data_IF_876446005399
#
_entry.id   IF_876446005399
#
_cell.length_a   1.000
_cell.length_b   1.000
_cell.length_c   1.000
_cell.angle_alpha   90.00
_cell.angle_beta   90.00
_cell.angle_gamma   90.00
#
_symmetry.space_group_name_H-M   'P 1'
#
loop_
_entity.id
_entity.type
_entity.pdbx_description
1 polymer ?
#
# COMPACT_ATOMS: atom_id res chain seq x y z
N UNK A 1 -42.33 37.72 47.86
CA UNK A 1 -41.92 36.69 47.08
C UNK A 1 -40.93 36.42 46.53
N UNK A 2 -40.02 35.98 46.35
CA UNK A 2 -38.88 35.96 45.25
C UNK A 2 -38.57 35.84 43.99
N UNK A 3 -37.93 37.10 43.22
CA UNK A 3 -37.86 37.07 41.67
C UNK A 3 -37.17 35.43 41.39
N UNK A 4 -37.63 34.72 40.90
CA UNK A 4 -38.15 33.56 39.77
C UNK A 4 -37.38 33.87 38.51
N UNK A 5 -37.57 35.24 38.03
CA UNK A 5 -36.82 35.36 36.24
C UNK A 5 -35.31 35.55 36.48
N UNK A 6 -34.44 35.60 37.76
CA UNK A 6 -33.22 35.54 37.79
C UNK A 6 -32.79 33.90 37.40
N UNK A 7 -33.38 33.38 37.55
CA UNK A 7 -33.04 31.90 37.80
C UNK A 7 -32.96 31.40 36.65
N UNK A 8 -34.25 31.43 35.73
CA UNK A 8 -34.09 31.18 34.57
C UNK A 8 -33.36 31.45 33.65
N UNK A 9 -32.99 33.08 33.49
CA UNK A 9 -31.54 33.71 32.75
C UNK A 9 -30.65 32.88 32.87
N UNK A 10 -29.98 32.69 34.21
CA UNK A 10 -29.12 31.89 34.51
C UNK A 10 -28.62 30.48 34.31
N UNK A 11 -29.94 29.68 34.22
CA UNK A 11 -29.92 28.55 32.95
C UNK A 11 -30.16 28.22 31.80
N UNK A 12 -30.27 29.12 31.35
CA UNK A 12 -30.30 29.53 30.00
C UNK A 12 -29.31 29.95 29.47
N UNK A 13 -28.56 30.77 29.79
CA UNK A 13 -26.84 31.23 29.42
C UNK A 13 -25.54 29.83 29.97
N UNK A 14 -26.30 29.11 30.98
CA UNK A 14 -25.70 28.21 30.85
C UNK A 14 -25.71 26.73 30.12
N UNK A 15 -26.55 26.07 29.85
CA UNK A 15 -27.42 25.58 28.77
C UNK A 15 -26.28 26.65 27.20
N UNK A 16 -26.76 27.28 26.52
CA UNK A 16 -26.00 27.98 26.14
C UNK A 16 -24.65 27.60 25.69
N UNK A 17 -23.43 27.94 27.13
CA UNK A 17 -22.50 27.86 27.08
C UNK A 17 -22.11 26.45 27.02
N UNK A 18 -22.73 25.60 27.48
CA UNK A 18 -22.55 24.25 27.08
C UNK A 18 -22.43 23.67 25.59
N UNK A 19 -23.80 24.16 24.82
CA UNK A 19 -23.82 23.77 23.17
C UNK A 19 -22.56 24.02 22.41
N UNK A 20 -21.60 25.76 23.30
CA UNK A 20 -21.00 26.03 22.25
C UNK A 20 -19.19 25.42 22.50
N UNK A 21 -19.21 24.55 23.37
CA UNK A 21 -17.98 24.02 23.10
C UNK A 21 -17.89 22.15 22.52
N UNK A 22 -19.20 22.02 22.20
CA UNK A 22 -19.17 20.82 21.17
C UNK A 22 -18.84 21.24 19.86
N UNK A 23 -17.68 22.37 19.51
CA UNK A 23 -16.94 22.12 18.80
C UNK A 23 -16.80 20.62 17.70
N UNK A 24 -17.91 20.31 16.98
CA UNK A 24 -17.63 19.32 16.01
C UNK A 24 -16.43 19.51 15.53
N UNK A 25 -15.20 19.04 15.84
CA UNK A 25 -14.06 18.69 14.86
C UNK A 25 -14.79 17.73 13.72
N UNK A 26 -15.18 18.76 12.38
CA UNK A 26 -15.47 18.54 11.52
C UNK A 26 -13.58 18.06 10.93
N UNK A 27 -12.99 17.08 11.10
CA UNK A 27 -12.03 16.49 10.18
C UNK A 27 -12.03 17.04 8.79
N UNK A 28 -11.11 17.75 8.59
CA UNK A 28 -10.98 18.00 6.94
C UNK A 28 -11.38 16.35 6.42
N UNK A 29 -12.10 16.16 5.59
CA UNK A 29 -12.03 14.82 5.03
C UNK A 29 -11.19 14.68 3.69
N UNK A 30 -10.02 15.15 4.30
CA UNK A 30 -8.72 14.96 2.92
C UNK A 30 -9.61 14.96 2.06
N UNK A 31 -9.37 15.73 0.57
CA UNK A 31 -9.88 15.10 -0.16
C UNK A 31 -9.43 13.41 -0.74
N UNK A 32 -9.50 12.62 -0.97
CA UNK A 32 -9.63 11.27 -1.36
C UNK A 32 -8.83 11.44 -3.12
N UNK A 33 -7.98 11.90 -3.45
CA UNK A 33 -7.36 11.92 -4.55
C UNK A 33 -6.85 10.47 -4.23
N UNK A 34 -7.43 9.11 -4.89
CA UNK A 34 -7.41 7.90 -4.79
C UNK A 34 -6.84 8.17 -6.32
N UNK A 35 -5.77 7.70 -6.69
CA UNK A 35 -5.17 7.51 -7.91
C UNK A 35 -5.57 6.16 -7.90
N UNK A 36 -6.58 5.71 -8.35
CA UNK A 36 -6.65 4.28 -8.56
C UNK A 36 -5.52 4.06 -9.78
N UNK A 37 -5.11 2.96 -9.40
CA UNK A 37 -4.39 2.22 -10.92
C UNK A 37 -4.72 1.91 -11.78
N UNK A 38 -4.92 2.96 -12.97
CA UNK A 38 -5.55 2.03 -14.55
C UNK A 38 -5.31 0.62 -14.54
N UNK A 39 -6.15 0.34 -15.18
CA UNK A 39 -6.42 -1.49 -15.73
C UNK A 39 -4.69 -1.69 -16.74
N UNK A 40 -4.49 -0.26 -17.38
CA UNK A 40 -3.56 -0.44 -18.06
C UNK A 40 -2.03 -0.14 -17.91
N UNK A 41 -1.84 0.26 -16.71
CA UNK A 41 -0.95 0.92 -15.61
C UNK A 41 -0.35 -0.60 -15.02
N UNK A 42 -1.51 -1.36 -14.79
CA UNK A 42 -1.08 -2.66 -13.78
C UNK A 42 -0.77 -3.67 -14.92
N UNK A 43 -1.76 -3.57 -16.26
CA UNK A 43 -1.56 -4.78 -16.98
C UNK A 43 0.29 -4.24 -17.38
N UNK A 44 0.81 -3.25 -18.08
CA UNK A 44 2.06 -2.83 -18.29
C UNK A 44 3.57 -3.59 -17.07
N UNK A 45 3.03 -3.25 -15.88
CA UNK A 45 3.95 -3.68 -14.92
C UNK A 45 3.91 -5.24 -14.49
N UNK A 46 2.32 -5.61 -14.55
CA UNK A 46 2.78 -6.97 -14.97
C UNK A 46 4.07 -7.59 -16.22
N UNK A 47 3.54 -7.44 -17.05
CA UNK A 47 4.11 -7.82 -18.00
C UNK A 47 6.10 -7.15 -17.62
N UNK A 48 5.49 -6.77 -17.43
CA UNK A 48 7.46 -5.89 -17.20
C UNK A 48 7.94 -7.13 -15.62
N UNK A 49 6.95 -7.53 -14.64
CA UNK A 49 7.41 -8.63 -13.91
C UNK A 49 7.42 -10.02 -14.43
N UNK A 50 6.83 -10.16 -15.11
CA UNK A 50 6.62 -11.96 -15.76
C UNK A 50 7.98 -11.83 -16.83
N UNK A 51 8.67 -10.29 -17.41
CA UNK A 51 9.58 -10.99 -18.18
C UNK A 51 10.65 -10.25 -17.62
N UNK A 52 10.87 -10.09 -16.50
CA UNK A 52 12.10 -10.20 -15.61
C UNK A 52 12.18 -11.24 -15.05
N UNK A 53 10.82 -11.75 -14.14
CA UNK A 53 10.86 -13.84 -13.74
C UNK A 53 11.51 -14.41 -14.57
N UNK A 54 10.77 -14.70 -15.99
CA UNK A 54 11.21 -14.99 -17.28
C UNK A 54 12.95 -14.90 -17.37
N UNK A 55 13.48 -13.95 -17.67
CA UNK A 55 14.99 -13.27 -17.55
C UNK A 55 15.61 -13.63 -16.97
N UNK A 56 15.22 -14.12 -15.32
CA UNK A 56 15.93 -14.96 -14.58
C UNK A 56 16.45 -16.00 -14.48
N UNK A 57 15.34 -16.91 -14.93
CA UNK A 57 15.57 -18.28 -15.45
C UNK A 57 16.42 -18.35 -16.77
N UNK A 58 16.42 -17.68 -17.18
CA UNK A 58 17.28 -17.35 -19.03
C UNK A 58 18.74 -17.42 -18.26
N UNK A 59 18.97 -16.06 -17.24
CA UNK A 59 20.20 -16.21 -16.81
C UNK A 59 20.71 -17.28 -15.79
N UNK A 60 19.61 -17.83 -14.86
CA UNK A 60 20.17 -18.81 -14.18
C UNK A 60 20.77 -20.37 -15.34
N UNK A 61 20.17 -20.22 -16.29
CA UNK A 61 20.61 -21.22 -17.08
C UNK A 61 22.26 -21.26 -17.55
N UNK A 62 22.73 -19.77 -18.11
CA UNK A 62 23.41 -19.32 -18.45
C UNK A 62 24.25 -19.22 -16.97
N UNK A 63 24.21 -19.89 -16.07
CA UNK A 63 25.56 -19.75 -14.96
C UNK A 63 26.65 -18.57 -14.60
N UNK A 64 27.34 -18.41 -13.89
CA UNK A 64 28.07 -17.37 -13.21
C UNK A 64 27.76 -16.64 -13.90
N UNK A 65 28.60 -15.50 -14.89
CA UNK A 65 27.91 -14.13 -14.85
C UNK A 65 26.54 -14.17 -15.44
N UNK A 66 25.23 -14.74 -15.72
CA UNK A 66 23.95 -14.74 -15.70
C UNK A 66 23.66 -14.43 -14.15
N UNK A 67 24.44 -15.10 -13.17
CA UNK A 67 24.11 -14.99 -11.63
C UNK A 67 24.44 -13.70 -11.75
N UNK A 68 25.19 -12.81 -11.92
CA UNK A 68 25.68 -11.41 -11.52
C UNK A 68 24.68 -10.64 -12.53
N UNK A 69 24.47 -10.36 -13.48
CA UNK A 69 23.53 -9.95 -14.27
C UNK A 69 21.79 -9.99 -13.72
N UNK A 70 21.81 -10.83 -13.44
CA UNK A 70 20.31 -11.42 -12.58
C UNK A 70 20.37 -10.77 -11.72
N UNK A 71 21.82 -10.90 -10.63
CA UNK A 71 21.41 -9.77 -9.66
C UNK A 71 21.60 -8.03 -10.17
N UNK A 72 22.15 -7.53 -11.40
CA UNK A 72 22.02 -6.68 -11.12
C UNK A 72 20.71 -5.83 -12.26
N UNK A 73 19.63 -6.71 -12.70
CA UNK A 73 18.39 -6.54 -13.47
C UNK A 73 17.41 -6.13 -12.37
N UNK A 74 17.65 -7.45 -11.12
CA UNK A 74 16.80 -7.31 -10.01
C UNK A 74 17.17 -6.20 -9.04
N UNK A 75 18.01 -5.37 -8.84
CA UNK A 75 18.42 -4.25 -8.34
C UNK A 75 17.82 -3.22 -9.31
N UNK A 76 17.70 -3.05 -10.60
CA UNK A 76 17.30 -2.09 -11.74
C UNK A 76 15.38 -1.99 -11.45
N UNK A 77 15.23 -3.60 -11.36
CA UNK A 77 13.50 -4.00 -11.36
C UNK A 77 13.07 -3.34 -10.32
N UNK A 78 13.55 -4.10 -8.75
CA UNK A 78 13.12 -3.16 -7.53
C UNK A 78 13.36 -1.90 -7.83
N UNK A 79 14.32 -1.31 -7.89
CA UNK A 79 14.23 0.34 -7.81
C UNK A 79 12.84 0.81 -8.76
N UNK A 80 12.40 0.14 -9.86
CA UNK A 80 11.36 0.71 -10.98
C UNK A 80 9.91 0.81 -9.47
N UNK A 81 9.91 -0.95 -9.98
CA UNK A 81 8.87 -1.26 -8.87
C UNK A 81 8.74 -0.23 -7.43
N UNK A 82 9.63 -0.05 -7.09
CA UNK A 82 9.44 0.92 -5.65
C UNK A 82 8.97 2.03 -6.12
N UNK A 83 9.82 2.91 -7.26
CA UNK A 83 9.63 4.25 -7.57
C UNK A 83 8.11 4.04 -8.31
N UNK A 84 7.49 3.10 -8.80
CA UNK A 84 5.83 3.17 -9.18
C UNK A 84 5.17 2.82 -8.22
N UNK A 85 5.03 2.13 -6.90
CA UNK A 85 4.91 2.02 -5.88
C UNK A 85 4.75 2.71 -5.11
N UNK A 86 5.55 4.15 -4.67
CA UNK A 86 5.41 5.52 -4.09
C UNK A 86 4.41 6.34 -5.06
N UNK A 87 4.78 6.11 -6.36
CA UNK A 87 4.00 7.52 -6.85
C UNK A 87 2.25 6.91 -7.15
N UNK A 88 2.59 5.74 -6.94
CA UNK A 88 0.73 5.27 -7.01
C UNK A 88 -0.04 4.25 -5.82
N UNK A 89 0.85 3.87 -4.90
CA UNK A 89 0.13 3.39 -3.85
C UNK A 89 0.33 4.42 -2.56
N UNK A 90 -1.37 4.60 -2.13
CA UNK A 90 -0.98 5.66 -0.97
C UNK A 90 -0.74 5.21 0.31
N UNK A 91 -0.30 4.09 0.35
CA UNK A 91 0.47 3.53 1.75
C UNK A 91 1.30 2.29 1.21
N UNK A 92 2.43 2.36 0.69
CA UNK A 92 3.54 1.86 0.22
C UNK A 92 3.38 0.37 1.42
N UNK A 93 3.59 -0.65 0.79
CA UNK A 93 2.93 -1.89 1.03
C UNK A 93 5.11 -2.74 1.46
N UNK A 94 5.25 -1.93 2.48
CA UNK A 94 6.72 -2.27 2.66
C UNK A 94 7.50 -3.68 3.22
N UNK A 95 6.09 -4.23 3.95
CA UNK A 95 6.52 -5.27 4.55
C UNK A 95 6.68 -6.66 3.41
N UNK A 96 6.01 -6.49 2.66
CA UNK A 96 5.82 -7.46 1.45
C UNK A 96 6.79 -6.97 0.18
N UNK A 97 6.79 -6.00 0.06
CA UNK A 97 7.80 -5.51 -0.77
C UNK A 97 9.81 -5.58 -0.51
N UNK A 98 9.77 -5.73 0.89
CA UNK A 98 11.38 -5.81 1.76
C UNK A 98 10.81 -7.24 1.57
N UNK A 99 10.18 -8.07 1.87
CA UNK A 99 9.95 -9.46 2.12
C UNK A 99 10.39 -10.21 0.77
N UNK A 100 9.73 -9.53 -0.68
CA UNK A 100 9.94 -9.95 -1.51
C UNK A 100 11.27 -9.94 -2.22
N UNK A 101 12.04 -8.70 -1.63
CA UNK A 101 13.76 -8.72 -2.10
C UNK A 101 14.56 -9.07 -1.74
N UNK A 102 13.96 -9.48 -0.28
CA UNK A 102 15.19 -10.45 0.58
C UNK A 102 15.16 -11.91 0.12
N UNK A 103 13.68 -12.05 -0.13
CA UNK A 103 13.71 -13.78 -0.74
C UNK A 103 14.97 -13.58 -2.58
N UNK A 104 14.72 -12.81 -3.01
CA UNK A 104 15.09 -12.78 -4.28
C UNK A 104 16.24 -12.43 -3.82
N UNK A 105 17.31 -12.04 -2.94
CA UNK A 105 17.97 -11.89 -2.99
C UNK A 105 18.92 -12.95 -2.24
N UNK A 106 18.58 -13.68 -1.75
CA UNK A 106 18.90 -15.36 -2.04
C UNK A 106 18.88 -16.51 -3.01
N UNK A 107 20.34 -16.75 -3.43
CA UNK A 107 21.10 -17.35 -4.49
C UNK A 107 20.17 -18.58 -4.87
N UNK A 108 19.65 -19.22 -6.19
CA UNK A 108 18.83 -20.15 -6.23
C UNK A 108 17.26 -19.77 -5.64
N UNK A 109 16.65 -19.32 -4.53
CA UNK A 109 15.69 -19.63 -3.97
C UNK A 109 15.01 -18.19 -4.75
N UNK A 110 15.55 -17.16 -4.58
CA UNK A 110 15.00 -16.20 -5.73
C UNK A 110 14.82 -16.29 -6.79
N UNK A 111 15.48 -16.81 -7.61
CA UNK A 111 15.68 -17.14 -8.65
C UNK A 111 14.32 -18.47 -9.78
N UNK A 112 13.76 -19.05 -8.64
CA UNK A 112 12.74 -19.81 -8.92
C UNK A 112 11.32 -19.42 -8.89
N UNK A 113 11.37 -18.17 -7.74
CA UNK A 113 9.84 -17.85 -6.99
C UNK A 113 10.06 -16.61 -7.88
N UNK A 114 8.76 -16.70 -8.51
CA UNK A 114 7.92 -15.95 -9.55
C UNK A 114 7.40 -14.54 -9.13
N UNK A 115 8.68 -13.98 -7.83
CA UNK A 115 8.35 -12.97 -6.87
C UNK A 115 7.67 -11.73 -6.73
N UNK A 116 8.66 -10.96 -7.92
CA UNK A 116 7.88 -10.05 -8.33
C UNK A 116 6.13 -10.13 -9.25
N UNK A 117 6.14 -11.15 -9.98
CA UNK A 117 4.34 -11.32 -10.36
C UNK A 117 3.21 -11.69 -9.68
N UNK A 118 3.88 -11.98 -8.19
CA UNK A 118 3.10 -12.54 -7.35
C UNK A 118 2.74 -11.35 -6.39
N UNK A 119 4.00 -10.37 -6.18
CA UNK A 119 3.99 -8.80 -5.55
C UNK A 119 2.65 -8.17 -6.07
N UNK A 120 3.03 -8.22 -7.44
CA UNK A 120 2.39 -7.16 -8.22
C UNK A 120 0.54 -7.68 -8.32
N UNK A 121 0.25 -8.35 -8.41
CA UNK A 121 -0.97 -9.50 -8.50
C UNK A 121 -1.33 -9.24 -6.81
N UNK A 122 -0.81 -9.60 -6.00
CA UNK A 122 -1.46 -9.25 -4.47
C UNK A 122 -1.54 -7.22 -4.13
N UNK A 123 -0.93 -6.29 -5.02
CA UNK A 123 -1.09 -5.38 -5.12
C UNK A 123 -2.96 -5.13 -5.94
N UNK A 124 -2.93 -5.38 -6.40
CA UNK A 124 -4.14 -5.88 -7.36
C UNK A 124 -5.30 -6.01 -6.80
N UNK A 125 -5.29 -7.31 -6.29
CA UNK A 125 -5.89 -8.27 -5.61
C UNK A 125 -6.88 -7.45 -4.22
N UNK A 126 -5.79 -6.85 -3.77
CA UNK A 126 -5.56 -5.90 -2.43
C UNK A 126 -6.91 -4.74 -2.90
N UNK A 127 -6.32 -4.24 -3.99
CA UNK A 127 -7.20 -2.85 -4.85
C UNK A 127 -8.68 -3.14 -4.99
N UNK A 128 -8.51 -4.23 -5.78
CA UNK A 128 -9.82 -4.69 -6.02
C UNK A 128 -11.22 -5.39 -4.86
N UNK A 129 -10.15 -5.54 -4.06
CA UNK A 129 -10.82 -6.28 -2.96
C UNK A 129 -11.38 -7.39 -2.40
N UNK A 130 -10.71 -7.99 -3.46
CA UNK A 130 -10.41 -9.48 -3.70
C UNK A 130 -9.60 -10.59 -2.74
N UNK A 131 -8.86 -9.64 -2.38
CA UNK A 131 -7.61 -10.17 -0.60
C UNK A 131 -8.84 -10.56 0.59
N UNK A 132 -8.80 -11.73 0.82
CA UNK A 132 -9.73 -12.26 1.95
C UNK A 132 -8.79 -11.64 3.53
N UNK A 133 -9.77 -11.28 4.67
CA UNK A 133 -9.39 -10.17 6.03
C UNK A 133 -8.23 -11.01 5.76
N UNK A 134 -8.39 -12.69 6.34
CA UNK A 134 -6.89 -13.21 6.84
C UNK A 134 -5.69 -12.92 5.93
N UNK A 135 -5.82 -13.04 5.22
CA UNK A 135 -4.94 -12.59 4.14
C UNK A 135 -4.13 -10.85 4.73
N UNK A 136 -5.31 -9.94 4.43
CA UNK A 136 -4.90 -8.59 4.49
C UNK A 136 -4.59 -8.30 5.81
N UNK A 137 -5.00 -9.04 7.18
CA UNK A 137 -4.09 -8.92 8.75
C UNK A 137 -2.64 -9.82 8.40
N UNK A 138 -2.11 -10.63 7.88
CA UNK A 138 -1.02 -11.37 7.97
C UNK A 138 -0.01 -10.30 7.17
N UNK A 139 -0.13 -9.61 5.96
CA UNK A 139 0.53 -9.15 5.33
C UNK A 139 0.52 -7.68 5.66
N UNK A 140 -0.10 -7.22 6.52
CA UNK A 140 -0.28 -6.05 7.43
C UNK A 140 -1.12 -4.48 6.85
N UNK A 141 -2.22 -5.05 5.89
CA UNK A 141 -3.41 -4.43 5.30
C UNK A 141 -4.05 -4.00 6.09
N UNK A 142 -4.53 -3.04 6.94
CA UNK A 142 -5.31 -2.35 7.86
C UNK A 142 -6.83 -1.58 7.21
N UNK A 143 -7.71 -2.77 7.60
CA UNK A 143 -9.01 -2.66 6.91
C UNK A 143 -9.48 -0.87 7.02
#
# INVERSE_FOLDING_TARGET
MPNNDTDQLAQLNQDRAKDSKQTVKIKPKAAKSTSEITDVEFFLVLCLSILKDVLDWILLLAGGIGLILSRLTNIAITGILWLWCLMRLRKFPTKRFLGGFLIEMIPLVGTFSPTWTIFIITIWAEQKGYMPEWIGKLVGAKA
#
